data_IF_009551051154
#
_entry.id   IF_009551051154
#
_cell.length_a   1.000
_cell.length_b   1.000
_cell.length_c   1.000
_cell.angle_alpha   90.00
_cell.angle_beta   90.00
_cell.angle_gamma   90.00
#
_symmetry.space_group_name_H-M   'P 1'
#
loop_
_entity.id
_entity.type
_entity.pdbx_description
1 polymer ?
#
# COMPACT_ATOMS: atom_id res chain seq x y z
N UNK A 1 45.41 -3.54 -28.17
CA UNK A 1 44.69 -3.68 -26.44
C UNK A 1 43.35 -4.23 -26.81
N UNK A 2 43.34 -5.33 -26.24
CA UNK A 2 41.70 -6.13 -26.41
C UNK A 2 40.70 -5.74 -25.19
N UNK A 3 39.45 -5.11 -25.37
CA UNK A 3 38.37 -5.23 -24.86
C UNK A 3 37.82 -6.46 -24.85
N UNK A 4 37.21 -6.84 -23.90
CA UNK A 4 36.63 -7.92 -23.17
C UNK A 4 35.42 -7.95 -22.68
N UNK A 5 34.32 -7.79 -23.55
CA UNK A 5 33.10 -8.17 -23.30
C UNK A 5 32.82 -9.35 -23.21
N UNK A 6 32.25 -9.81 -21.58
CA UNK A 6 31.31 -10.85 -21.10
C UNK A 6 29.91 -10.77 -21.42
N UNK A 7 29.58 -11.45 -22.27
CA UNK A 7 28.09 -12.47 -22.93
C UNK A 7 28.23 -13.31 -21.58
N UNK A 8 26.82 -13.13 -20.92
CA UNK A 8 25.99 -14.12 -20.03
C UNK A 8 25.54 -14.86 -21.12
N UNK A 9 25.94 -15.83 -21.52
CA UNK A 9 25.23 -17.31 -22.18
C UNK A 9 24.48 -17.85 -21.26
N UNK A 10 23.07 -17.79 -21.20
CA UNK A 10 21.70 -18.42 -20.76
C UNK A 10 21.91 -20.36 -21.23
N UNK A 11 22.22 -21.52 -20.63
CA UNK A 11 22.16 -22.73 -21.10
C UNK A 11 21.03 -23.16 -20.91
N UNK A 12 19.95 -23.49 -21.73
CA UNK A 12 19.09 -24.57 -21.58
C UNK A 12 19.47 -25.72 -22.12
N UNK A 13 19.56 -27.25 -20.75
CA UNK A 13 19.90 -27.91 -20.98
C UNK A 13 18.42 -28.63 -21.24
N UNK A 14 18.61 -29.70 -22.46
CA UNK A 14 17.32 -30.60 -22.57
C UNK A 14 17.27 -31.81 -21.50
N UNK A 15 16.89 -31.75 -20.75
CA UNK A 15 16.27 -32.83 -19.93
C UNK A 15 15.73 -32.59 -18.53
N UNK A 16 14.39 -32.77 -18.74
CA UNK A 16 13.34 -32.56 -17.39
C UNK A 16 13.58 -33.15 -16.40
N UNK A 17 14.41 -33.13 -14.94
CA UNK A 17 14.32 -33.56 -13.87
C UNK A 17 14.93 -32.12 -13.06
N UNK A 18 14.15 -31.52 -12.38
CA UNK A 18 14.34 -30.69 -11.37
C UNK A 18 14.83 -31.85 -9.74
N UNK A 19 15.66 -32.09 -9.66
CA UNK A 19 16.42 -32.21 -8.59
C UNK A 19 16.71 -31.58 -7.54
N UNK A 20 16.02 -31.49 -6.47
CA UNK A 20 15.82 -30.56 -5.31
C UNK A 20 16.54 -31.18 -4.80
N UNK A 21 17.76 -30.61 -4.15
CA UNK A 21 18.75 -30.81 -3.23
C UNK A 21 17.82 -31.19 -1.33
N UNK A 22 18.17 -32.27 -0.79
CA UNK A 22 17.09 -32.99 0.58
C UNK A 22 17.67 -31.88 1.46
N UNK A 23 17.32 -31.15 2.24
CA UNK A 23 17.20 -30.49 3.12
C UNK A 23 16.97 -30.81 4.30
N UNK A 24 17.22 -32.00 4.72
CA UNK A 24 16.71 -33.09 5.72
C UNK A 24 17.29 -32.63 7.06
N UNK A 25 18.66 -31.83 7.27
CA UNK A 25 19.69 -31.90 8.40
C UNK A 25 19.54 -30.47 8.54
N UNK A 26 18.78 -30.08 9.27
CA UNK A 26 18.49 -28.76 9.73
C UNK A 26 18.30 -29.05 11.58
N UNK A 27 19.57 -28.93 11.91
CA UNK A 27 19.85 -28.43 13.48
C UNK A 27 18.64 -27.72 14.02
N UNK A 28 17.79 -28.45 15.50
CA UNK A 28 16.78 -27.19 15.93
C UNK A 28 17.86 -26.32 16.51
N UNK A 29 16.58 -25.13 16.26
CA UNK A 29 17.37 -23.84 16.84
C UNK A 29 16.85 -23.67 18.04
N UNK A 30 17.72 -23.15 19.09
CA UNK A 30 17.44 -22.73 20.56
C UNK A 30 16.43 -22.39 21.14
N UNK A 31 15.31 -23.01 21.78
CA UNK A 31 14.53 -22.36 22.52
C UNK A 31 14.24 -20.55 22.93
N UNK A 32 14.30 -19.93 21.95
CA UNK A 32 13.70 -18.87 22.35
C UNK A 32 12.60 -18.14 23.20
N UNK A 33 12.44 -18.19 24.34
CA UNK A 33 11.50 -17.82 25.10
C UNK A 33 11.06 -16.86 25.05
N UNK A 34 9.33 -16.40 24.99
CA UNK A 34 8.90 -15.44 25.20
C UNK A 34 8.69 -14.69 23.98
N UNK A 35 7.50 -15.55 22.71
CA UNK A 35 7.52 -14.87 21.64
C UNK A 35 6.47 -13.56 22.17
N UNK A 36 6.96 -12.80 20.79
CA UNK A 36 5.91 -11.21 20.92
C UNK A 36 5.23 -12.10 19.74
N UNK A 37 4.04 -12.18 19.68
CA UNK A 37 3.27 -12.88 18.35
C UNK A 37 2.53 -11.91 18.46
N UNK A 38 2.33 -11.96 16.72
CA UNK A 38 1.30 -10.65 16.08
C UNK A 38 -0.06 -11.27 16.84
N UNK A 39 -1.00 -10.32 17.44
CA UNK A 39 -1.78 -10.15 17.51
C UNK A 39 -2.79 -11.40 16.47
N UNK A 40 -3.96 -11.99 17.11
CA UNK A 40 -4.25 -13.14 16.39
C UNK A 40 -5.41 -12.40 14.92
N UNK A 41 -5.43 -12.61 14.13
CA UNK A 41 -6.08 -12.30 12.87
C UNK A 41 -7.91 -12.29 12.54
N UNK A 42 -8.36 -11.41 13.56
CA UNK A 42 -9.72 -11.19 13.25
C UNK A 42 -10.52 -11.75 11.58
N UNK A 43 -11.06 -12.25 11.79
CA UNK A 43 -12.10 -12.05 10.14
C UNK A 43 -12.80 -11.40 10.41
N UNK A 44 -13.10 -10.33 9.18
CA UNK A 44 -13.91 -9.31 9.08
C UNK A 44 -15.49 -10.15 9.01
N UNK A 45 -16.32 -9.96 9.59
CA UNK A 45 -17.76 -10.06 9.94
C UNK A 45 -18.24 -8.77 10.22
N UNK A 46 -17.64 -7.00 10.17
CA UNK A 46 -18.41 -6.46 10.72
C UNK A 46 -19.72 -6.26 9.90
N UNK A 47 -20.13 -6.59 8.53
CA UNK A 47 -21.00 -6.01 8.00
C UNK A 47 -21.91 -7.61 7.61
N UNK A 48 -21.77 -8.29 8.29
CA UNK A 48 -22.22 -10.25 8.52
C UNK A 48 -24.57 -10.01 8.67
N UNK A 49 -24.42 -9.10 9.87
CA UNK A 49 -25.59 -9.04 10.05
C UNK A 49 -26.00 -7.18 9.53
N UNK A 50 -27.44 -7.53 9.34
CA UNK A 50 -28.39 -6.41 9.08
C UNK A 50 -27.94 -5.47 10.28
N UNK A 51 -27.15 -4.36 9.78
CA UNK A 51 -27.30 -2.85 10.50
C UNK A 51 -27.66 -1.50 9.86
N UNK A 52 -28.35 -0.73 10.31
CA UNK A 52 -27.80 0.25 9.68
C UNK A 52 -26.84 1.32 9.18
N UNK A 53 -27.28 1.85 8.40
CA UNK A 53 -26.07 2.40 7.74
C UNK A 53 -25.44 3.46 8.43
N UNK A 54 -24.75 2.98 9.31
CA UNK A 54 -23.29 3.94 9.75
C UNK A 54 -22.28 4.24 8.90
N UNK A 55 -21.69 5.67 9.07
CA UNK A 55 -20.79 6.00 8.00
C UNK A 55 -19.72 5.24 8.56
N UNK A 56 -18.87 4.86 7.68
CA UNK A 56 -17.87 3.82 7.66
C UNK A 56 -16.49 4.89 8.17
N UNK A 57 -16.11 4.36 9.29
CA UNK A 57 -15.06 5.24 10.01
C UNK A 57 -13.96 3.61 10.97
N UNK A 58 -12.37 4.83 10.72
CA UNK A 58 -11.48 3.44 11.09
C UNK A 58 -11.16 3.55 12.27
N UNK A 59 -12.14 3.02 13.13
CA UNK A 59 -11.76 3.08 14.78
C UNK A 59 -11.59 1.49 15.18
N UNK A 60 -11.52 1.23 16.15
CA UNK A 60 -10.73 -0.04 17.02
C UNK A 60 -11.63 -1.70 16.43
N UNK A 61 -13.03 -1.12 16.07
CA UNK A 61 -13.26 -2.23 15.43
C UNK A 61 -12.84 -2.77 13.97
N UNK A 62 -12.93 -1.55 12.87
CA UNK A 62 -12.45 -2.24 12.03
C UNK A 62 -10.62 -2.27 12.00
N UNK A 63 -9.64 -1.77 13.14
CA UNK A 63 -8.59 -1.78 13.02
C UNK A 63 -8.42 -3.52 13.39
N UNK A 64 -9.12 -4.17 14.01
CA UNK A 64 -8.96 -5.72 14.32
C UNK A 64 -9.10 -6.38 13.27
N UNK A 65 -10.15 -6.01 12.12
CA UNK A 65 -9.95 -7.11 11.39
C UNK A 65 -9.56 -6.55 10.29
N UNK A 66 -9.05 -5.25 10.07
CA UNK A 66 -8.62 -4.67 8.96
C UNK A 66 -7.31 -5.48 8.20
N UNK A 67 -6.47 -6.34 8.32
CA UNK A 67 -6.19 -7.40 8.11
C UNK A 67 -6.47 -7.94 6.85
N UNK A 68 -7.49 -8.89 7.62
CA UNK A 68 -8.82 -9.67 6.53
C UNK A 68 -9.46 -8.75 5.82
N UNK A 69 -9.68 -7.78 6.16
CA UNK A 69 -10.73 -7.22 5.28
C UNK A 69 -10.17 -6.47 4.30
N UNK A 70 -8.65 -5.75 4.25
CA UNK A 70 -7.96 -5.36 2.86
C UNK A 70 -7.61 -6.82 2.06
N UNK A 71 -7.30 -7.34 2.37
CA UNK A 71 -7.06 -8.45 1.83
C UNK A 71 -7.77 -9.00 0.82
N UNK A 72 -9.52 -9.35 1.68
CA UNK A 72 -10.50 -9.92 1.40
C UNK A 72 -11.00 -8.99 -0.40
N UNK A 73 -11.03 -7.53 0.36
CA UNK A 73 -11.70 -6.22 -0.57
C UNK A 73 -11.31 -6.03 -1.92
N UNK A 74 -9.33 -5.72 -1.82
CA UNK A 74 -8.80 -5.13 -2.25
C UNK A 74 -8.17 -6.14 -3.63
N UNK A 75 -8.48 -5.91 -4.74
CA UNK A 75 -8.03 -6.70 -5.27
C UNK A 75 -6.19 -6.34 -5.98
N UNK A 76 -5.44 -7.32 -5.60
CA UNK A 76 -3.63 -7.07 -5.78
C UNK A 76 -3.26 -6.16 -4.74
N UNK A 77 -3.65 -6.24 -3.43
CA UNK A 77 -3.52 -6.01 -2.16
C UNK A 77 -2.02 -6.68 -1.88
N UNK A 78 -2.21 -8.18 -1.93
CA UNK A 78 -1.03 -8.97 -1.45
C UNK A 78 0.22 -8.63 -2.62
N UNK A 79 -0.23 -7.99 -3.66
CA UNK A 79 1.07 -7.53 -4.98
C UNK A 79 1.70 -6.73 -4.50
N UNK A 80 1.02 -5.71 -4.24
CA UNK A 80 1.43 -3.92 -4.33
C UNK A 80 2.32 -4.23 -3.04
N UNK A 81 2.18 -4.35 -2.15
CA UNK A 81 2.74 -4.05 -0.64
C UNK A 81 3.75 -4.98 -0.91
N UNK A 82 4.61 -5.98 -1.41
CA UNK A 82 6.09 -6.19 -1.62
C UNK A 82 6.77 -5.26 -2.63
N UNK A 83 5.77 -4.90 -3.77
CA UNK A 83 6.44 -3.92 -4.75
C UNK A 83 6.71 -2.55 -4.09
N UNK A 84 6.40 -1.95 -3.11
CA UNK A 84 6.32 -0.93 -2.57
C UNK A 84 7.79 -1.17 -1.81
N UNK A 85 8.41 -2.57 -1.13
CA UNK A 85 9.71 -2.07 -0.95
C UNK A 85 10.71 -1.99 -2.06
N UNK A 86 10.27 -2.98 -3.50
CA UNK A 86 11.33 -2.87 -4.21
C UNK A 86 11.73 -1.06 -5.09
N UNK A 87 10.34 -0.87 -4.85
CA UNK A 87 10.06 0.91 -5.92
C UNK A 87 10.89 2.07 -4.87
N UNK A 88 10.53 1.60 -3.04
CA UNK A 88 11.57 2.34 -2.48
C UNK A 88 12.55 2.15 -2.22
N UNK A 89 12.98 1.18 -2.81
CA UNK A 89 14.89 0.94 -2.74
C UNK A 89 14.93 1.53 -4.14
N UNK A 90 14.31 1.93 -5.12
CA UNK A 90 14.88 2.69 -6.37
C UNK A 90 15.02 3.89 -6.18
N UNK A 91 14.39 3.94 -5.78
CA UNK A 91 13.92 5.77 -5.47
C UNK A 91 13.91 6.22 -4.78
N UNK A 92 14.74 6.03 -3.03
CA UNK A 92 15.16 6.72 -2.31
C UNK A 92 16.77 6.98 -2.23
N UNK A 93 16.96 7.98 -1.84
CA UNK A 93 17.87 9.26 -2.02
C UNK A 93 18.73 9.33 -0.28
N UNK A 94 20.01 8.98 -0.07
CA UNK A 94 20.40 8.82 1.64
C UNK A 94 20.03 10.59 2.09
N UNK A 95 20.13 10.46 3.47
CA UNK A 95 19.67 11.61 4.15
C UNK A 95 18.72 12.22 3.84
N UNK A 96 17.46 11.28 3.23
CA UNK A 96 16.02 11.71 3.06
C UNK A 96 15.02 11.22 3.87
N UNK A 97 13.91 11.87 3.63
CA UNK A 97 12.78 11.30 4.46
C UNK A 97 11.63 10.71 3.23
N UNK A 98 11.16 9.14 4.29
CA UNK A 98 10.32 8.36 3.47
C UNK A 98 8.89 8.71 3.77
N UNK A 99 8.36 8.83 3.38
CA UNK A 99 6.37 8.96 4.24
C UNK A 99 5.79 8.09 3.66
N UNK A 100 4.90 7.50 4.33
CA UNK A 100 3.85 6.67 4.35
C UNK A 100 2.46 7.34 4.95
N UNK A 101 1.45 7.91 3.84
CA UNK A 101 0.24 9.02 4.13
C UNK A 101 -0.85 8.17 4.08
N UNK A 102 -1.33 7.87 5.32
CA UNK A 102 -1.95 7.27 5.76
C UNK A 102 -1.84 5.62 5.66
N UNK A 103 -0.99 5.43 7.13
CA UNK A 103 -0.62 4.16 7.13
C UNK A 103 -1.11 3.29 7.71
N UNK A 104 -1.86 2.86 8.42
CA UNK A 104 -2.93 2.49 8.66
C UNK A 104 -2.37 1.48 9.59
N UNK A 105 -2.11 0.11 9.55
CA UNK A 105 -1.71 -0.43 10.46
C UNK A 105 -0.03 -1.01 10.34
N UNK A 106 0.73 -0.39 9.30
CA UNK A 106 1.89 -0.42 8.70
C UNK A 106 2.60 -1.03 7.51
N UNK A 107 1.70 -1.82 6.69
CA UNK A 107 1.78 -3.03 6.25
C UNK A 107 2.64 -2.02 4.49
N UNK A 108 2.29 -0.96 4.25
CA UNK A 108 2.85 0.05 3.40
C UNK A 108 4.25 0.72 4.05
N UNK A 109 4.09 0.71 5.30
CA UNK A 109 5.78 1.19 6.12
C UNK A 109 6.07 0.58 6.56
N UNK A 110 6.33 -0.96 6.28
CA UNK A 110 6.99 -2.22 6.99
C UNK A 110 7.80 -2.16 5.37
N UNK A 111 7.14 -2.58 4.37
CA UNK A 111 7.04 -2.71 3.28
C UNK A 111 8.63 -1.85 2.76
N UNK A 112 8.05 -0.26 2.81
CA UNK A 112 9.10 0.75 2.13
C UNK A 112 10.10 0.53 3.79
N UNK A 113 10.10 0.42 5.06
CA UNK A 113 10.92 0.45 5.85
C UNK A 113 12.22 -0.63 5.29
N UNK A 114 11.94 -1.86 4.74
CA UNK A 114 12.96 -2.79 4.36
C UNK A 114 13.24 -2.96 2.58
N UNK A 115 12.81 -1.59 2.19
CA UNK A 115 13.27 -1.14 0.89
C UNK A 115 14.09 -0.17 1.18
N UNK A 116 14.36 0.44 1.91
CA UNK A 116 15.25 1.79 2.34
C UNK A 116 16.95 1.01 2.90
N UNK A 117 17.99 1.00 2.18
CA UNK A 117 19.21 0.71 2.84
C UNK A 117 19.97 1.66 3.43
N UNK A 118 19.51 3.16 3.75
CA UNK A 118 20.40 4.28 4.06
C UNK A 118 20.27 3.91 5.51
N UNK A 119 21.13 4.16 6.96
CA UNK A 119 21.00 4.57 7.98
C UNK A 119 20.61 5.80 8.27
N UNK A 120 21.31 6.45 7.48
CA UNK A 120 20.68 8.00 7.70
C UNK A 120 19.37 8.43 7.22
N UNK A 121 18.55 7.28 6.28
CA UNK A 121 16.93 7.92 6.01
C UNK A 121 15.64 7.98 7.25
N UNK A 122 14.92 8.65 7.50
CA UNK A 122 13.86 8.53 8.26
C UNK A 122 12.66 8.34 8.02
N UNK A 123 11.37 7.03 8.35
CA UNK A 123 10.73 6.69 7.31
C UNK A 123 9.29 6.94 8.57
N UNK A 124 8.43 7.86 8.05
CA UNK A 124 7.56 8.20 9.13
C UNK A 124 5.90 8.10 7.95
N UNK A 125 5.48 7.22 9.20
CA UNK A 125 4.35 7.04 8.86
C UNK A 125 2.80 8.09 9.38
N UNK A 126 1.75 8.60 8.85
CA UNK A 126 0.62 9.39 9.53
C UNK A 126 -0.31 8.33 9.43
N UNK A 127 -1.30 8.67 10.02
CA UNK A 127 -2.79 8.12 10.28
C UNK A 127 -3.36 9.21 11.27
N UNK A 128 -4.79 9.68 11.11
CA UNK A 128 -5.83 10.24 11.44
C UNK A 128 -6.04 9.38 12.61
N UNK A 129 -6.69 8.14 12.39
CA UNK A 129 -7.15 7.31 13.45
C UNK A 129 -5.77 6.71 14.57
N UNK A 130 -6.15 6.91 15.51
CA UNK A 130 -5.45 6.76 16.98
C UNK A 130 -5.54 4.75 17.10
N UNK A 131 -6.45 4.47 16.73
CA UNK A 131 -6.64 2.93 17.08
C UNK A 131 -5.77 2.53 16.09
N UNK A 132 -5.50 2.75 15.06
CA UNK A 132 -4.57 2.33 13.50
C UNK A 132 -3.18 2.35 14.26
N UNK A 133 -3.35 4.13 14.26
CA UNK A 133 -1.29 3.97 15.23
C UNK A 133 -1.11 3.21 15.87
N UNK A 134 -1.92 3.08 17.30
CA UNK A 134 -1.47 2.28 18.19
C UNK A 134 -1.55 0.80 17.85
N UNK A 135 -1.75 0.53 17.20
CA UNK A 135 -1.86 -1.13 16.65
C UNK A 135 -0.50 -1.28 15.87
N UNK A 136 0.03 0.12 14.46
CA UNK A 136 1.18 0.13 13.50
C UNK A 136 2.53 0.18 14.90
N UNK A 137 2.22 0.44 15.67
CA UNK A 137 3.43 0.24 16.79
C UNK A 137 3.78 -0.74 17.46
N UNK A 138 2.51 -1.54 17.52
CA UNK A 138 2.59 -2.64 17.36
C UNK A 138 3.17 -3.69 16.64
N UNK A 139 2.76 -3.56 15.55
CA UNK A 139 3.53 -4.29 14.32
C UNK A 139 5.00 -3.51 13.79
N UNK A 140 5.03 -2.99 13.94
CA UNK A 140 6.55 -2.04 13.97
C UNK A 140 7.78 -2.75 14.80
N UNK A 141 7.12 -2.95 16.15
CA UNK A 141 7.84 -3.49 16.96
C UNK A 141 8.50 -4.75 16.97
N UNK A 142 7.47 -5.06 16.36
CA UNK A 142 7.55 -7.60 16.15
C UNK A 142 8.69 -7.63 14.90
N UNK A 143 8.84 -5.60 14.10
CA UNK A 143 10.11 -6.18 12.78
C UNK A 143 11.38 -5.63 13.80
N UNK A 144 12.19 -6.54 13.01
CA UNK A 144 14.09 -6.57 13.10
C UNK A 144 14.78 -5.84 12.51
N UNK A 145 13.92 -5.09 11.72
CA UNK A 145 14.91 -4.09 11.19
C UNK A 145 14.82 -2.77 11.69
N UNK A 146 16.71 -2.32 11.37
CA UNK A 146 17.16 -1.72 12.42
C UNK A 146 16.40 -0.29 11.94
N UNK A 147 16.40 0.12 10.88
CA UNK A 147 15.97 1.46 10.88
C UNK A 147 14.48 2.36 11.29
N UNK A 148 14.48 3.38 12.23
CA UNK A 148 13.86 3.64 13.12
C UNK A 148 12.60 4.29 12.47
N UNK A 149 11.57 4.40 12.87
CA UNK A 149 9.94 4.67 11.98
C UNK A 149 9.32 5.57 13.26
N UNK A 150 9.18 6.86 12.75
CA UNK A 150 8.36 8.16 13.33
C UNK A 150 6.81 7.61 12.70
N UNK A 151 5.85 7.32 13.97
CA UNK A 151 4.54 7.38 13.70
C UNK A 151 4.00 8.43 14.48
N UNK A 152 2.91 9.31 13.82
CA UNK A 152 2.35 10.30 13.71
C UNK A 152 0.36 10.05 13.87
N UNK A 153 0.15 10.63 14.72
CA UNK A 153 -1.42 10.66 14.63
C UNK A 153 -1.56 11.89 14.03
N UNK A 154 -1.75 12.39 13.09
CA UNK A 154 -2.22 13.60 12.86
C UNK A 154 -3.09 13.34 11.10
N UNK A 155 -3.90 14.93 10.98
CA UNK A 155 -4.12 14.53 9.58
C UNK A 155 -3.23 14.93 8.45
N UNK A 156 -2.88 13.72 7.34
CA UNK A 156 -2.32 14.05 6.01
C UNK A 156 -2.45 15.06 5.73
N UNK A 157 -3.39 16.60 5.44
CA UNK A 157 -3.71 17.64 4.85
C UNK A 157 -2.74 18.69 5.89
N UNK A 158 -2.44 18.52 6.94
CA UNK A 158 -1.83 19.56 7.92
C UNK A 158 -0.28 19.16 8.22
N UNK A 159 0.02 17.92 7.85
CA UNK A 159 1.35 17.53 7.85
C UNK A 159 2.47 18.13 7.12
N UNK A 160 3.85 18.20 7.36
CA UNK A 160 4.46 19.13 6.67
C UNK A 160 5.38 17.91 5.73
N UNK A 161 5.17 18.10 4.85
CA UNK A 161 6.61 17.30 4.03
C UNK A 161 7.43 18.00 3.15
N UNK A 162 8.71 17.76 3.61
CA UNK A 162 10.17 17.86 3.61
C UNK A 162 11.15 17.22 3.37
N UNK A 163 11.88 17.04 2.89
CA UNK A 163 13.29 16.51 2.28
C UNK A 163 12.99 14.81 2.41
N UNK A 164 11.84 14.73 1.23
CA UNK A 164 11.43 13.19 0.53
C UNK A 164 11.82 12.75 -0.52
N UNK A 165 12.28 11.64 -0.87
CA UNK A 165 12.57 11.28 -1.66
C UNK A 165 11.54 10.30 -2.10
N UNK A 166 10.79 9.22 -1.42
CA UNK A 166 9.80 8.45 -1.77
C UNK A 166 8.79 9.07 -0.86
N UNK A 167 7.51 9.19 -1.00
CA UNK A 167 5.69 9.05 -0.74
C UNK A 167 5.34 7.77 -0.84
N UNK A 168 4.27 7.54 -0.11
CA UNK A 168 3.26 6.58 -0.83
C UNK A 168 2.19 6.85 -0.09
N UNK A 169 0.87 6.98 -0.58
CA UNK A 169 -0.74 7.22 -0.54
C UNK A 169 -1.08 6.27 -1.07
N UNK A 170 -1.42 5.00 -0.22
CA UNK A 170 -1.91 3.13 -0.53
C UNK A 170 -3.12 3.38 0.07
N UNK A 171 -3.99 3.89 -1.17
CA UNK A 171 -5.75 3.84 -0.76
C UNK A 171 -5.68 5.00 0.24
N UNK A 172 -5.37 5.84 0.14
CA UNK A 172 -5.61 6.83 1.09
C UNK A 172 -5.96 8.14 0.30
N UNK A 173 -5.98 8.54 -0.79
CA UNK A 173 -6.02 9.93 -1.35
C UNK A 173 -7.95 9.74 -1.85
N UNK A 174 -8.16 8.72 -2.06
CA UNK A 174 -9.88 8.37 -1.95
C UNK A 174 -10.76 9.01 -1.03
N UNK A 175 -10.21 8.77 0.20
CA UNK A 175 -10.87 9.53 1.42
C UNK A 175 -10.51 10.73 1.59
N UNK A 176 -9.92 11.41 0.40
CA UNK A 176 -9.92 12.92 1.11
C UNK A 176 -10.69 13.97 -0.28
N UNK A 177 -11.40 14.53 0.30
CA UNK A 177 -12.40 15.62 -0.21
C UNK A 177 -11.54 16.40 -1.50
N UNK A 178 -12.27 16.45 -3.08
CA UNK A 178 -11.57 16.22 -3.87
C UNK A 178 -10.95 17.82 -3.81
N UNK A 179 -11.67 18.44 -3.40
CA UNK A 179 -11.18 20.23 -3.80
C UNK A 179 -9.92 20.08 -2.67
N UNK A 180 -9.48 19.30 -1.62
CA UNK A 180 -7.91 19.21 -1.62
C UNK A 180 -7.29 18.47 -1.64
N UNK A 181 -7.32 17.57 -2.60
CA UNK A 181 -6.51 16.44 -3.37
C UNK A 181 -5.10 16.93 -3.84
N UNK A 182 -5.33 18.29 -4.89
CA UNK A 182 -4.17 18.84 -5.47
C UNK A 182 -3.55 19.66 -4.35
N UNK A 183 -4.49 19.92 -3.44
CA UNK A 183 -3.02 20.99 -2.22
C UNK A 183 -2.31 19.97 -1.52
N UNK A 184 -2.44 18.78 -1.43
CA UNK A 184 -2.12 17.81 -0.86
C UNK A 184 -1.02 17.39 -2.06
N UNK A 185 -1.46 17.08 -2.87
CA UNK A 185 -0.36 16.28 -4.01
C UNK A 185 0.80 17.56 -4.14
N UNK A 186 0.39 18.56 -4.07
CA UNK A 186 1.41 19.59 -4.58
C UNK A 186 2.16 20.13 -3.16
N UNK A 187 1.95 19.79 -2.31
CA UNK A 187 2.51 20.01 -0.93
C UNK A 187 3.56 18.84 -0.79
N UNK A 188 3.24 17.21 -1.26
CA UNK A 188 4.03 16.16 -1.39
C UNK A 188 5.29 16.32 -2.72
N UNK A 189 4.59 17.37 -4.08
CA UNK A 189 5.57 17.20 -4.89
C UNK A 189 6.76 18.28 -4.62
N UNK A 190 6.53 19.36 -3.86
CA UNK A 190 7.20 20.40 -3.53
C UNK A 190 8.16 20.13 -2.49
N UNK A 191 7.72 18.83 -1.33
CA UNK A 191 8.60 18.48 -0.67
C UNK A 191 9.40 17.29 -0.86
N UNK A 192 9.42 16.93 -1.85
CA UNK A 192 10.13 15.66 -2.62
C UNK A 192 11.30 16.20 -3.26
N UNK A 193 12.41 15.75 -3.45
CA UNK A 193 13.92 15.80 -4.28
C UNK A 193 13.17 15.31 -5.52
N UNK A 194 13.84 15.82 -6.55
CA UNK A 194 14.44 15.93 -8.05
C UNK A 194 14.52 14.27 -7.91
N UNK A 195 13.95 13.67 -8.62
CA UNK A 195 14.46 11.97 -9.47
C UNK A 195 13.73 11.13 -7.76
N UNK A 196 13.22 11.67 -7.21
CA UNK A 196 11.93 11.26 -5.85
C UNK A 196 10.46 10.87 -6.58
N UNK A 197 10.08 10.11 -5.75
CA UNK A 197 8.50 9.55 -6.00
C UNK A 197 7.63 9.69 -5.50
N UNK A 198 6.13 9.70 -5.84
CA UNK A 198 5.22 9.41 -5.18
C UNK A 198 4.49 8.16 -5.74
N UNK A 199 4.26 7.14 -4.62
CA UNK A 199 3.25 6.02 -5.26
C UNK A 199 1.90 6.24 -4.57
N UNK A 200 1.12 5.84 -5.80
CA UNK A 200 -0.35 6.39 -5.12
C UNK A 200 -1.00 4.97 -6.19
N UNK A 201 -1.53 4.64 -4.92
CA UNK A 201 -2.74 3.45 -5.36
C UNK A 201 -4.14 4.01 -4.94
N UNK A 202 -5.03 3.76 -6.10
CA UNK A 202 -6.59 4.17 -5.52
C UNK A 202 -7.15 2.76 -6.58
N UNK A 203 -8.61 2.96 -5.66
CA UNK A 203 -9.53 2.64 -6.55
C UNK A 203 -10.36 3.94 -7.76
N UNK A 204 -10.62 3.39 -9.03
CA UNK A 204 -10.73 4.04 -9.51
C UNK A 204 -12.06 3.58 -10.45
N UNK A 205 -12.69 4.80 -11.12
CA UNK A 205 -13.91 4.77 -11.83
C UNK A 205 -13.54 5.00 -13.26
N UNK A 206 -14.45 4.54 -14.32
CA UNK A 206 -14.44 4.25 -15.88
C UNK A 206 -15.21 5.36 -16.10
N UNK A 207 -14.59 6.24 -17.31
CA UNK A 207 -15.65 6.86 -18.08
C UNK A 207 -17.00 6.14 -19.26
N UNK A 208 -16.42 4.93 -19.48
CA UNK A 208 -17.20 4.25 -20.14
C UNK A 208 -18.44 3.41 -19.08
N UNK A 209 -19.59 3.75 -19.08
CA UNK A 209 -20.49 3.00 -18.02
C UNK A 209 -20.65 1.53 -18.46
N UNK A 210 -20.32 0.94 -19.59
CA UNK A 210 -20.60 -0.53 -20.14
C UNK A 210 -19.22 -1.17 -19.32
N UNK A 211 -18.01 -0.20 -19.26
CA UNK A 211 -16.79 -0.94 -18.48
C UNK A 211 -17.05 -0.54 -16.81
N UNK A 212 -17.46 0.39 -16.56
CA UNK A 212 -17.77 0.57 -15.12
C UNK A 212 -18.77 -0.50 -14.64
N UNK A 213 -19.72 -0.85 -15.27
CA UNK A 213 -20.46 -1.62 -14.79
C UNK A 213 -20.07 -3.38 -14.54
N UNK A 214 -18.71 -3.96 -15.81
CA UNK A 214 -18.36 -4.98 -15.95
C UNK A 214 -16.73 -4.93 -14.84
N UNK A 215 -16.26 -3.83 -14.26
CA UNK A 215 -15.23 -3.96 -13.50
C UNK A 215 -16.02 -4.07 -12.41
N UNK A 216 -17.02 -3.63 -11.96
CA UNK A 216 -17.97 -3.29 -10.39
C UNK A 216 -18.42 -4.71 -10.56
N UNK A 217 -18.62 -5.34 -11.28
CA UNK A 217 -19.23 -7.04 -11.26
C UNK A 217 -18.04 -8.26 -11.46
N UNK A 218 -16.58 -7.52 -11.64
CA UNK A 218 -15.99 -8.62 -11.40
C UNK A 218 -15.16 -8.51 -9.94
N UNK A 219 -15.32 -7.02 -9.48
CA UNK A 219 -14.63 -6.80 -8.01
C UNK A 219 -15.93 -7.39 -7.21
N UNK A 220 -16.81 -7.45 -7.14
CA UNK A 220 -18.01 -8.00 -6.85
C UNK A 220 -17.90 -9.46 -6.61
N UNK A 221 -17.70 -10.25 -7.43
CA UNK A 221 -16.67 -11.35 -7.93
C UNK A 221 -15.99 -12.08 -6.84
N UNK A 222 -14.99 -11.19 -7.19
CA UNK A 222 -13.53 -11.08 -6.49
C UNK A 222 -14.12 -10.71 -5.10
N UNK A 223 -14.08 -9.93 -4.39
CA UNK A 223 -15.55 -10.40 -3.11
C UNK A 223 -15.72 -11.52 -2.83
N UNK A 224 -16.96 -11.98 -3.52
CA UNK A 224 -17.26 -13.56 -3.10
C UNK A 224 -16.25 -14.43 -3.13
N UNK A 225 -15.69 -14.81 -4.26
CA UNK A 225 -14.61 -15.37 -4.40
C UNK A 225 -13.76 -15.31 -2.77
N UNK A 226 -13.15 -14.30 -2.08
CA UNK A 226 -12.80 -14.30 -0.91
C UNK A 226 -13.66 -14.29 0.52
N UNK A 227 -14.99 -14.75 0.34
CA UNK A 227 -15.95 -15.36 1.03
C UNK A 227 -16.78 -14.13 1.49
N UNK A 228 -16.97 -13.22 1.19
CA UNK A 228 -18.10 -12.30 1.39
C UNK A 228 -19.24 -12.74 0.95
N UNK A 229 -20.78 -12.40 1.61
CA UNK A 229 -22.10 -12.83 1.11
C UNK A 229 -22.46 -11.83 0.73
N UNK A 230 -23.16 -11.66 -0.29
CA UNK A 230 -23.56 -10.28 -0.94
C UNK A 230 -24.53 -9.41 0.13
N UNK A 231 -25.00 -9.96 1.15
CA UNK A 231 -25.21 -9.15 2.04
C UNK A 231 -24.31 -7.95 3.22
N UNK A 232 -22.73 -8.54 2.97
CA UNK A 232 -21.83 -8.25 3.76
C UNK A 232 -21.44 -7.09 2.49
N UNK A 233 -21.19 -7.48 0.85
CA UNK A 233 -20.69 -6.46 -0.14
C UNK A 233 -21.81 -5.24 -0.13
N UNK A 234 -23.31 -6.02 -0.17
CA UNK A 234 -24.03 -4.67 -0.46
C UNK A 234 -24.02 -3.52 1.27
N UNK A 235 -23.95 -3.95 2.21
CA UNK A 235 -23.36 -3.01 3.67
C UNK A 235 -22.58 -2.06 3.50
N UNK A 236 -21.17 -2.90 3.13
CA UNK A 236 -20.11 -2.32 2.96
C UNK A 236 -20.17 -1.14 2.27
N UNK A 237 -20.30 -1.64 0.85
CA UNK A 237 -20.51 -0.87 -0.75
C UNK A 237 -21.47 0.69 -0.13
N UNK A 238 -22.83 0.37 0.76
CA UNK A 238 -23.29 1.60 1.39
C UNK A 238 -22.66 2.16 2.34
N UNK A 239 -22.10 1.46 3.27
CA UNK A 239 -21.34 2.31 4.71
C UNK A 239 -19.92 3.17 3.32
N UNK A 240 -19.34 2.69 2.10
CA UNK A 240 -18.25 3.53 1.93
C UNK A 240 -18.54 4.53 0.92
N UNK A 241 -20.10 4.51 0.43
CA UNK A 241 -20.44 5.12 -0.86
C UNK A 241 -20.55 6.85 -0.51
N UNK A 242 -20.24 7.37 0.93
CA UNK A 242 -20.30 8.46 0.74
C UNK A 242 -18.41 9.12 1.36
N UNK A 243 -17.66 8.26 1.62
CA UNK A 243 -16.32 8.15 2.53
C UNK A 243 -15.44 8.24 1.26
N UNK A 244 -15.75 6.98 0.47
CA UNK A 244 -14.89 6.81 -1.00
C UNK A 244 -14.99 7.38 -1.75
N UNK A 245 -14.52 8.37 -2.52
CA UNK A 245 -14.90 8.45 -3.77
C UNK A 245 -13.82 8.54 -4.51
N UNK A 246 -14.32 7.70 -5.52
CA UNK A 246 -13.17 7.40 -6.86
C UNK A 246 -13.21 8.36 -8.14
N UNK A 247 -12.09 8.47 -8.83
CA UNK A 247 -12.14 9.55 -9.96
C UNK A 247 -11.18 8.52 -11.00
N UNK A 248 -11.10 8.93 -12.52
CA UNK A 248 -10.91 8.08 -13.39
C UNK A 248 -9.41 8.51 -13.15
N UNK A 249 -8.30 7.40 -14.03
CA UNK A 249 -7.61 7.50 -13.95
C UNK A 249 -6.88 8.85 -15.03
N UNK A 250 -7.64 9.56 -15.90
CA UNK A 250 -6.98 10.46 -16.22
C UNK A 250 -7.02 11.54 -15.07
N UNK A 251 -8.04 11.61 -14.85
CA UNK A 251 -7.98 12.39 -13.73
C UNK A 251 -6.75 12.61 -12.43
N UNK A 252 -6.36 11.62 -11.69
CA UNK A 252 -5.29 11.13 -10.95
C UNK A 252 -3.88 11.45 -12.17
N UNK A 253 -3.93 10.79 -13.60
CA UNK A 253 -2.92 11.80 -13.89
C UNK A 253 -2.69 13.40 -14.35
N UNK A 254 -3.55 13.89 -14.41
CA UNK A 254 -3.44 15.12 -15.03
C UNK A 254 -3.10 15.64 -13.76
N UNK A 255 -4.04 15.54 -12.56
CA UNK A 255 -3.55 16.22 -11.40
C UNK A 255 -2.14 16.26 -10.64
N UNK A 256 -1.67 14.79 -10.69
CA UNK A 256 -0.13 14.51 -10.58
C UNK A 256 0.82 15.67 -11.50
N UNK A 257 0.70 15.69 -12.56
CA UNK A 257 1.46 16.44 -13.49
C UNK A 257 1.02 17.97 -12.78
N UNK A 258 -0.17 18.39 -12.48
CA UNK A 258 -0.74 19.98 -12.34
C UNK A 258 0.17 20.11 -10.89
N UNK A 259 0.23 19.25 -10.23
CA UNK A 259 0.57 19.08 -8.82
C UNK A 259 1.96 19.31 -8.92
N UNK A 260 3.06 18.92 -9.84
CA UNK A 260 4.42 19.42 -10.36
C UNK A 260 5.20 18.10 -10.44
N UNK A 261 4.94 16.86 -10.38
CA UNK A 261 5.47 15.33 -10.84
C UNK A 261 6.02 16.01 -12.43
N UNK A 262 7.23 15.40 -12.56
CA UNK A 262 7.08 15.17 -14.42
C UNK A 262 6.58 14.10 -15.17
N UNK A 263 6.85 12.75 -14.16
CA UNK A 263 6.21 11.72 -15.27
C UNK A 263 4.89 11.13 -13.89
N UNK A 264 4.00 10.67 -15.26
CA UNK A 264 3.00 9.45 -14.09
C UNK A 264 3.26 8.27 -15.11
N UNK A 265 3.07 7.40 -14.36
CA UNK A 265 3.10 5.93 -15.26
C UNK A 265 2.03 5.08 -14.05
N UNK A 266 1.34 4.36 -14.45
CA UNK A 266 0.70 2.70 -14.15
C UNK A 266 1.41 1.71 -14.17
N UNK A 267 1.90 1.39 -13.21
CA UNK A 267 2.72 -0.02 -13.19
C UNK A 267 1.94 -1.19 -12.42
N UNK A 268 0.69 -1.09 -12.05
CA UNK A 268 0.00 -2.12 -11.32
C UNK A 268 -1.76 -1.58 -11.62
N UNK A 269 -2.06 -2.67 -12.35
CA UNK A 269 -4.25 -2.50 -12.57
C UNK A 269 -4.50 -3.34 -12.56
N UNK A 270 -5.85 -3.99 -11.40
CA UNK A 270 -6.20 -5.09 -11.25
C UNK A 270 -8.05 -4.63 -11.25
N UNK A 271 -9.02 -4.75 -12.44
CA UNK A 271 -9.95 -4.62 -12.37
C UNK A 271 -10.08 -2.75 -12.05
N UNK A 272 -10.94 -2.70 -11.28
CA UNK A 272 -10.83 -1.07 -10.68
C UNK A 272 -10.02 -0.19 -9.29
N UNK A 273 -8.80 -1.10 -9.44
CA UNK A 273 -7.96 -0.44 -8.78
C UNK A 273 -6.81 -0.67 -8.94
N UNK A 274 -5.72 0.70 -8.69
CA UNK A 274 -4.96 1.11 -9.51
C UNK A 274 -3.37 1.36 -9.05
N UNK A 275 -2.19 1.11 -9.68
CA UNK A 275 -1.13 2.07 -8.38
C UNK A 275 -0.63 2.21 -9.46
N UNK A 276 0.01 3.85 -9.38
CA UNK A 276 0.91 4.61 -10.36
C UNK A 276 2.01 4.96 -9.41
N UNK A 277 2.82 5.18 -10.24
CA UNK A 277 4.00 5.92 -9.94
C UNK A 277 4.38 7.69 -10.69
N UNK A 278 4.94 8.55 -9.60
CA UNK A 278 4.88 9.89 -10.07
C UNK A 278 6.12 9.95 -9.95
N UNK A 279 7.40 10.58 -10.96
CA UNK A 279 8.66 10.85 -10.51
C UNK A 279 8.52 12.44 -10.49
N UNK A 280 9.60 13.13 -9.53
CA UNK A 280 9.51 14.49 -9.74
C UNK A 280 10.55 15.14 -10.80
#
# INVERSE_FOLDING_TARGET
MRTRTSEASWWITRTGACVVPDLTAARSPPAVSNSKQPPAQETDRLFATRRNPEEFRFDAAVARVFPDMIRRSVPGYTTIIPMLEVITGQFVQPGTHCYDLGCSLGASTLAMRHGIPFEDCRLIGVDNSADMIERCHHYIALDDHPLPVELLCDDINDTEIANASVTTLNFTLQFIATQKRLALLRRIARGTHKGGALILSEKIRFESDSEQATQTRLHHEFKRANGYSDLEISQKRSALEQVLIPETLAEHRERLLYAGFSEVMTWYQCFNFVSMLAIK
#
